data_IF_562103790144
#
_entry.id   IF_562103790144
#
_cell.length_a   1.000
_cell.length_b   1.000
_cell.length_c   1.000
_cell.angle_alpha   90.00
_cell.angle_beta   90.00
_cell.angle_gamma   90.00
#
_symmetry.space_group_name_H-M   'P 1'
#
loop_
_entity.id
_entity.type
_entity.pdbx_description
1 polymer ?
#
# COMPACT_ATOMS: atom_id res chain seq x y z
N UNK A 1 -9.00 -22.09 18.81
CA UNK A 1 -8.28 -21.34 17.45
C UNK A 1 -9.12 -22.33 16.30
N UNK A 2 -9.38 -21.61 15.16
CA UNK A 2 -9.92 -22.48 14.16
C UNK A 2 -9.23 -22.78 13.05
N UNK A 3 -9.20 -24.18 12.57
CA UNK A 3 -8.38 -24.59 11.74
C UNK A 3 -8.74 -24.59 10.24
N UNK A 4 -8.10 -24.40 9.24
CA UNK A 4 -8.95 -24.33 7.55
C UNK A 4 -9.01 -23.43 6.76
N UNK A 5 -9.98 -22.80 5.78
CA UNK A 5 -10.14 -21.96 4.99
C UNK A 5 -11.02 -21.17 5.97
N UNK A 6 -10.10 -20.04 5.55
CA UNK A 6 -10.82 -18.74 6.12
C UNK A 6 -12.12 -17.85 5.38
N UNK A 7 -13.30 -17.87 5.30
CA UNK A 7 -14.21 -17.03 4.59
C UNK A 7 -13.70 -16.09 3.89
N UNK A 8 -13.55 -15.71 2.54
CA UNK A 8 -13.63 -14.82 1.84
C UNK A 8 -14.96 -13.69 2.19
N UNK A 9 -14.98 -12.79 1.81
CA UNK A 9 -16.27 -11.89 1.86
C UNK A 9 -15.76 -10.48 1.00
N UNK A 10 -16.34 -10.65 0.07
CA UNK A 10 -16.14 -9.44 -1.30
C UNK A 10 -15.92 -8.24 -0.19
N UNK A 11 -17.56 -7.75 -0.05
CA UNK A 11 -17.83 -6.13 0.85
C UNK A 11 -16.42 -6.08 1.56
N UNK A 12 -15.53 -6.81 2.60
CA UNK A 12 -14.47 -6.34 3.08
C UNK A 12 -13.61 -6.21 2.21
N UNK A 13 -13.25 -7.19 1.01
CA UNK A 13 -12.02 -7.20 0.33
C UNK A 13 -12.43 -5.72 0.02
N UNK A 14 -13.24 -5.05 -0.94
CA UNK A 14 -13.40 -4.18 -1.87
C UNK A 14 -13.19 -2.61 -0.60
N UNK A 15 -13.78 -3.21 0.51
CA UNK A 15 -13.72 -1.71 1.45
C UNK A 15 -12.56 -1.46 2.03
N UNK A 16 -11.58 -2.47 1.82
CA UNK A 16 -10.18 -2.95 2.30
C UNK A 16 -9.01 -2.22 1.17
N UNK A 17 -9.43 -2.47 0.03
CA UNK A 17 -9.05 -1.68 -1.48
C UNK A 17 -8.93 -0.16 -1.12
N UNK A 18 -10.10 0.23 -1.15
CA UNK A 18 -10.83 1.72 -1.22
C UNK A 18 -10.64 2.45 0.24
N UNK A 19 -11.65 2.71 0.78
CA UNK A 19 -12.25 3.40 1.68
C UNK A 19 -11.36 3.37 3.60
N UNK A 20 -11.00 1.92 3.06
CA UNK A 20 -10.06 1.07 4.92
C UNK A 20 -8.58 1.72 3.99
N UNK A 21 -8.00 1.59 2.95
CA UNK A 21 -6.47 2.27 2.63
C UNK A 21 -6.58 3.70 2.91
N UNK A 22 -7.80 4.79 2.92
CA UNK A 22 -7.55 5.85 3.05
C UNK A 22 -7.09 6.40 4.70
N UNK A 23 -8.44 5.70 5.50
CA UNK A 23 -8.01 5.56 6.72
C UNK A 23 -6.93 5.18 7.87
N UNK A 24 -6.32 4.07 6.82
CA UNK A 24 -5.19 3.70 7.41
C UNK A 24 -3.66 4.72 7.02
N UNK A 25 -3.81 5.63 5.88
CA UNK A 25 -2.57 6.67 5.31
C UNK A 25 -2.82 7.27 6.17
N UNK A 26 -4.27 8.20 6.48
CA UNK A 26 -4.05 9.30 7.59
C UNK A 26 -3.86 8.79 9.09
N UNK A 27 -4.42 7.67 9.38
CA UNK A 27 -3.60 7.37 10.65
C UNK A 27 -2.23 7.09 10.82
N UNK A 28 -1.10 6.69 9.97
CA UNK A 28 0.04 6.60 9.41
C UNK A 28 0.82 8.23 9.74
N UNK A 29 0.02 8.90 8.88
CA UNK A 29 0.52 10.12 8.95
C UNK A 29 0.49 11.12 10.52
N UNK A 30 -0.53 10.49 10.98
CA UNK A 30 -0.97 11.11 12.30
C UNK A 30 0.11 10.71 13.68
N UNK A 31 0.09 9.32 13.84
CA UNK A 31 1.10 8.28 14.89
C UNK A 31 1.57 7.86 14.41
N UNK A 32 3.35 8.62 14.72
CA UNK A 32 4.60 7.36 14.24
C UNK A 32 4.72 6.26 14.65
N UNK A 33 3.70 5.91 15.17
CA UNK A 33 3.81 4.16 16.10
C UNK A 33 2.99 3.54 15.22
N UNK A 34 1.95 3.63 14.44
CA UNK A 34 0.88 3.59 13.90
C UNK A 34 1.54 2.09 12.60
N UNK A 35 1.38 0.98 12.92
CA UNK A 35 1.57 0.06 11.98
C UNK A 35 2.88 -0.41 11.41
N UNK A 36 4.09 0.30 12.83
CA UNK A 36 5.25 -0.75 13.17
C UNK A 36 5.46 -2.15 13.35
N UNK A 37 6.54 -2.40 12.80
CA UNK A 37 6.63 -3.81 13.38
C UNK A 37 7.00 -3.68 15.31
N UNK A 38 6.38 -5.00 15.60
CA UNK A 38 6.79 -5.25 16.89
C UNK A 38 5.23 -4.39 17.63
N UNK A 39 4.56 -3.59 16.70
CA UNK A 39 3.55 -2.66 18.21
C UNK A 39 2.68 -3.05 18.38
N UNK A 40 2.12 -4.80 18.32
CA UNK A 40 1.07 -5.18 18.47
C UNK A 40 1.67 -6.14 19.56
N UNK A 41 2.78 -6.83 19.70
CA UNK A 41 2.94 -7.04 21.23
C UNK A 41 2.89 -6.26 22.53
N UNK A 42 3.07 -5.18 22.11
CA UNK A 42 3.37 -3.90 23.19
C UNK A 42 2.17 -3.51 23.42
N UNK A 43 1.02 -3.25 22.39
CA UNK A 43 -0.46 -3.54 23.01
C UNK A 43 -1.12 -4.15 23.79
N UNK A 44 -1.07 -5.30 23.30
CA UNK A 44 -1.69 -6.17 23.19
C UNK A 44 -1.48 -8.07 23.26
N UNK A 45 -0.25 -8.33 24.27
CA UNK A 45 0.77 -9.49 23.95
C UNK A 45 -0.33 -11.15 23.54
N UNK A 46 -1.10 -10.67 24.25
CA UNK A 46 -2.51 -12.20 24.75
C UNK A 46 -3.13 -11.91 22.79
N UNK A 47 -3.40 -11.07 22.31
CA UNK A 47 -3.99 -10.95 21.01
C UNK A 47 -2.97 -11.29 19.97
N UNK A 48 -1.62 -10.36 20.09
CA UNK A 48 -0.46 -10.64 19.13
C UNK A 48 -0.07 -12.42 19.06
N UNK A 49 0.41 -13.00 20.51
CA UNK A 49 -0.03 -14.53 20.64
C UNK A 49 -1.01 -15.13 19.89
N UNK A 50 -2.27 -15.04 20.02
CA UNK A 50 -3.29 -15.79 19.57
C UNK A 50 -3.67 -15.63 17.63
N UNK A 51 -3.29 -14.38 17.50
CA UNK A 51 -3.14 -14.42 16.02
C UNK A 51 -2.08 -14.77 15.27
N UNK A 52 -1.08 -14.69 15.68
CA UNK A 52 0.51 -15.42 14.87
C UNK A 52 0.10 -16.80 15.24
N UNK A 53 -0.65 -17.76 15.98
CA UNK A 53 -0.95 -18.91 15.60
C UNK A 53 -2.41 -18.99 14.97
N UNK A 54 -3.17 -18.25 14.85
CA UNK A 54 -4.07 -18.39 13.61
C UNK A 54 -3.93 -18.09 12.66
N UNK A 55 -2.90 -17.55 12.00
CA UNK A 55 -2.45 -17.05 11.28
C UNK A 55 -1.56 -18.42 10.57
N UNK A 56 -0.64 -18.90 11.57
CA UNK A 56 -0.46 -20.39 11.48
C UNK A 56 -1.43 -21.27 10.57
N UNK A 57 -2.31 -21.16 11.42
CA UNK A 57 -3.53 -22.93 11.41
C UNK A 57 -4.45 -22.55 10.30
N UNK A 58 -4.79 -21.16 10.11
CA UNK A 58 -5.75 -20.93 8.80
C UNK A 58 -5.14 -20.44 7.43
N UNK A 59 -5.60 -20.82 6.48
CA UNK A 59 -5.03 -20.68 4.96
C UNK A 59 -6.48 -19.87 4.37
N UNK A 60 -6.19 -18.88 3.36
CA UNK A 60 -6.81 -18.21 2.36
C UNK A 60 -6.45 -19.15 0.87
N UNK A 61 -8.36 -19.98 0.97
CA UNK A 61 -8.36 -20.66 -0.66
C UNK A 61 -7.92 -19.67 -1.57
N UNK A 62 -8.01 -18.44 -1.28
CA UNK A 62 -7.99 -17.48 -2.84
C UNK A 62 -6.40 -17.49 -2.90
N UNK A 63 -5.57 -17.55 -2.23
CA UNK A 63 -4.34 -17.31 -2.12
C UNK A 63 -3.50 -18.37 -2.91
N UNK A 64 -4.15 -19.65 -2.89
CA UNK A 64 -3.55 -20.53 -3.80
C UNK A 64 -3.55 -20.10 -5.33
N UNK A 65 -4.54 -19.85 -5.75
CA UNK A 65 -4.93 -19.60 -6.93
C UNK A 65 -4.65 -18.31 -7.93
N UNK A 66 -3.78 -17.07 -6.64
CA UNK A 66 -2.94 -15.82 -7.40
C UNK A 66 -1.91 -16.00 -7.90
N UNK A 67 -1.30 -17.65 -7.68
CA UNK A 67 0.30 -17.33 -8.24
C UNK A 67 0.89 -17.87 -9.43
N UNK A 68 -0.34 -16.82 -10.44
CA UNK A 68 0.36 -16.81 -11.83
C UNK A 68 -0.29 -15.40 -12.14
N UNK A 69 0.37 -14.13 -12.31
CA UNK A 69 0.98 -12.74 -12.74
C UNK A 69 1.85 -12.05 -12.06
N UNK A 70 3.38 -12.41 -12.57
CA UNK A 70 4.27 -11.56 -12.36
C UNK A 70 4.06 -10.49 -13.61
N UNK A 71 3.84 -9.27 -12.93
CA UNK A 71 3.80 -8.15 -13.99
C UNK A 71 4.85 -7.22 -12.97
N UNK A 72 5.88 -7.35 -13.83
CA UNK A 72 7.54 -6.50 -14.19
C UNK A 72 6.46 -5.62 -15.18
N UNK A 73 5.73 -4.63 -14.11
CA UNK A 73 5.43 -2.95 -14.43
C UNK A 73 6.41 -2.24 -13.91
N UNK A 74 7.78 -1.83 -13.61
CA UNK A 74 8.84 -1.20 -13.35
C UNK A 74 9.07 -0.34 -14.57
N UNK A 75 9.29 1.11 -14.35
CA UNK A 75 9.54 1.70 -15.47
C UNK A 75 9.14 2.15 -16.76
N UNK A 76 7.98 3.16 -16.11
CA UNK A 76 7.01 3.58 -17.24
C UNK A 76 6.55 5.16 -16.63
N UNK A 77 6.66 5.26 -15.52
CA UNK A 77 6.40 6.65 -14.40
C UNK A 77 7.43 7.19 -13.95
N UNK A 78 8.46 7.61 -14.76
CA UNK A 78 9.48 8.33 -14.28
C UNK A 78 9.76 9.49 -15.37
N UNK A 79 9.31 9.38 -16.55
CA UNK A 79 10.21 9.63 -17.16
C UNK A 79 8.76 11.62 -17.91
N UNK A 80 7.25 11.01 -17.39
CA UNK A 80 6.61 12.07 -17.85
C UNK A 80 6.66 13.67 -16.51
N UNK A 81 7.31 13.25 -15.43
CA UNK A 81 7.38 14.23 -14.49
C UNK A 81 8.98 15.25 -14.62
N UNK A 82 9.60 15.30 -15.14
CA UNK A 82 10.72 16.24 -14.66
C UNK A 82 11.74 16.51 -16.02
N UNK A 83 11.63 16.35 -16.88
CA UNK A 83 12.44 16.60 -18.08
C UNK A 83 11.90 17.88 -18.66
N UNK A 84 10.57 17.09 -18.92
CA UNK A 84 9.79 18.16 -19.95
C UNK A 84 9.17 19.36 -19.72
N UNK A 85 8.56 19.54 -18.44
CA UNK A 85 8.30 20.98 -17.46
C UNK A 85 9.63 21.66 -17.44
N UNK A 86 10.82 21.48 -16.96
CA UNK A 86 12.63 21.74 -16.87
C UNK A 86 11.94 23.05 -18.37
N UNK A 87 12.57 21.83 -19.25
CA UNK A 87 12.64 22.59 -20.64
C UNK A 87 12.24 23.95 -20.97
N UNK A 88 10.13 23.35 -20.89
CA UNK A 88 8.97 24.42 -21.05
C UNK A 88 9.50 25.70 -20.85
N UNK A 89 9.53 25.76 -19.13
CA UNK A 89 10.10 26.77 -18.22
C UNK A 89 11.20 27.74 -18.84
N UNK A 90 12.38 26.95 -19.13
CA UNK A 90 14.10 27.89 -19.66
C UNK A 90 13.50 28.23 -20.82
N UNK A 91 12.85 27.29 -22.12
CA UNK A 91 12.46 28.15 -22.78
C UNK A 91 11.45 29.51 -23.20
N UNK A 92 10.48 29.31 -22.38
CA UNK A 92 9.60 30.72 -22.15
C UNK A 92 10.79 31.97 -21.36
N UNK A 93 11.35 31.20 -20.35
CA UNK A 93 12.53 32.23 -19.78
C UNK A 93 13.10 33.08 -20.86
N UNK A 94 14.11 32.43 -21.81
CA UNK A 94 14.90 33.14 -22.80
C UNK A 94 13.86 33.84 -23.79
N UNK A 95 12.78 33.30 -24.14
CA UNK A 95 12.04 34.57 -25.23
C UNK A 95 11.56 35.64 -24.62
N UNK A 96 10.82 35.82 -23.44
CA UNK A 96 10.75 36.50 -22.25
C UNK A 96 12.03 37.38 -22.23
N UNK A 97 13.01 37.03 -22.09
CA UNK A 97 14.65 38.10 -22.47
C UNK A 97 15.06 38.42 -23.70
N UNK A 98 14.82 37.92 -24.71
CA UNK A 98 14.88 38.07 -26.01
C UNK A 98 14.14 39.53 -26.23
N UNK A 99 12.77 39.47 -25.89
CA UNK A 99 11.85 40.77 -26.20
C UNK A 99 11.66 41.33 -25.63
N UNK A 100 12.00 41.53 -24.49
CA UNK A 100 12.99 42.56 -23.51
C UNK A 100 13.91 43.23 -23.76
#
# INVERSE_FOLDING_TARGET
MKIGPRKPSLKKSVKSRTTGKVKRQVKKSINPTYGKKGMGWINDPKKAAYNKVYNKTSFDAMDGLKNDSSNTDDDVVTCLSCGCIAFIIIILFIIIFLIL
#
